data_IF_266802461103
#
_entry.id   IF_266802461103
#
_cell.length_a   1.000
_cell.length_b   1.000
_cell.length_c   1.000
_cell.angle_alpha   90.00
_cell.angle_beta   90.00
_cell.angle_gamma   90.00
#
_symmetry.space_group_name_H-M   'P 1'
#
loop_
_entity.id
_entity.type
_entity.pdbx_description
1 polymer ?
#
# COMPACT_ATOMS: atom_id res chain seq x y z
N UNK A 1 26.04 -49.60 8.53
CA UNK A 1 24.49 -49.15 8.83
C UNK A 1 24.41 -47.94 9.89
N UNK A 2 24.41 -46.19 9.15
CA UNK A 2 24.46 -45.46 10.32
C UNK A 2 23.14 -45.50 10.73
N UNK A 3 22.94 -45.13 12.06
CA UNK A 3 21.62 -45.06 12.66
C UNK A 3 20.77 -43.59 12.53
N UNK A 4 20.11 -43.71 11.84
CA UNK A 4 18.75 -42.63 11.26
C UNK A 4 18.65 -42.26 12.58
N UNK A 5 18.93 -40.74 12.97
CA UNK A 5 18.97 -40.41 14.10
C UNK A 5 17.68 -39.47 14.26
N UNK A 6 16.66 -40.20 14.84
CA UNK A 6 14.66 -39.18 14.81
C UNK A 6 15.48 -37.90 15.44
N UNK A 7 14.89 -37.14 14.14
CA UNK A 7 14.92 -35.68 14.29
C UNK A 7 13.76 -35.32 15.92
N UNK A 8 14.44 -34.63 16.71
CA UNK A 8 14.32 -34.23 17.56
C UNK A 8 12.77 -33.42 17.18
N UNK A 9 11.34 -33.52 18.02
CA UNK A 9 10.34 -33.01 18.17
C UNK A 9 10.07 -31.90 19.14
N UNK A 10 9.84 -30.81 18.82
CA UNK A 10 9.42 -29.91 20.03
C UNK A 10 8.51 -30.07 20.93
N UNK A 11 8.59 -30.51 22.48
CA UNK A 11 7.13 -31.30 22.88
C UNK A 11 6.32 -29.57 23.66
N UNK A 12 5.89 -29.87 24.23
CA UNK A 12 4.69 -28.68 24.58
C UNK A 12 5.62 -29.20 26.07
N UNK A 13 5.60 -28.45 26.72
CA UNK A 13 6.82 -28.01 28.16
C UNK A 13 5.13 -27.84 28.94
N UNK A 14 5.23 -27.96 30.40
CA UNK A 14 4.47 -27.65 31.23
C UNK A 14 4.67 -25.99 31.67
N UNK A 15 3.69 -25.17 32.27
CA UNK A 15 4.30 -23.77 31.85
C UNK A 15 4.53 -23.48 33.44
N UNK A 16 4.40 -23.87 34.10
CA UNK A 16 5.25 -23.97 35.54
C UNK A 16 5.93 -25.19 35.94
N UNK A 17 7.36 -24.92 35.75
CA UNK A 17 8.42 -25.87 35.83
C UNK A 17 9.10 -26.33 37.01
N UNK A 18 9.29 -27.29 38.05
CA UNK A 18 9.86 -27.54 38.69
C UNK A 18 11.19 -27.35 38.84
N UNK A 19 11.90 -26.92 38.02
CA UNK A 19 13.56 -27.14 38.07
C UNK A 19 14.37 -25.95 38.90
N UNK A 20 14.72 -26.05 39.87
CA UNK A 20 15.90 -25.27 40.46
C UNK A 20 17.24 -24.72 39.45
N UNK A 21 17.08 -25.17 38.30
CA UNK A 21 18.20 -25.12 36.99
C UNK A 21 18.18 -23.84 36.53
N UNK A 22 19.48 -23.14 36.57
CA UNK A 22 18.45 -21.43 36.06
C UNK A 22 20.16 -21.46 34.92
N UNK A 23 20.13 -21.40 33.45
CA UNK A 23 21.30 -20.72 33.00
C UNK A 23 22.41 -19.81 33.46
N UNK A 24 23.26 -20.42 32.78
CA UNK A 24 24.97 -19.94 33.29
C UNK A 24 24.87 -18.39 32.33
N UNK A 25 23.52 -17.95 31.37
CA UNK A 25 23.73 -16.70 30.77
C UNK A 25 23.53 -15.48 31.73
N UNK A 26 23.99 -13.89 31.68
CA UNK A 26 23.55 -13.08 32.43
C UNK A 26 22.27 -13.09 32.57
N UNK A 27 21.61 -12.54 33.63
CA UNK A 27 20.74 -11.80 34.26
C UNK A 27 20.09 -11.36 33.10
N UNK A 28 18.56 -10.98 32.60
CA UNK A 28 17.75 -9.96 31.54
C UNK A 28 17.14 -9.43 32.30
N UNK A 29 17.66 -7.73 32.22
CA UNK A 29 16.64 -6.76 32.99
C UNK A 29 15.37 -6.87 32.28
N UNK A 30 14.43 -6.29 32.14
CA UNK A 30 13.16 -6.08 32.25
C UNK A 30 13.02 -4.69 30.92
N UNK A 31 14.48 -3.85 31.41
CA UNK A 31 14.35 -2.46 31.02
C UNK A 31 14.73 -2.14 29.74
N UNK A 32 15.39 -3.77 29.71
CA UNK A 32 16.63 -3.46 28.32
C UNK A 32 15.68 -3.99 27.18
N UNK A 33 14.37 -4.50 27.32
CA UNK A 33 13.53 -5.09 26.54
C UNK A 33 12.51 -3.97 26.32
N UNK A 34 12.25 -4.18 24.90
CA UNK A 34 11.25 -3.73 24.05
C UNK A 34 9.67 -3.69 24.83
N UNK A 35 9.03 -2.57 25.53
CA UNK A 35 7.93 -2.69 25.93
C UNK A 35 6.66 -3.90 25.54
N UNK A 36 6.53 -3.91 24.03
CA UNK A 36 6.14 -5.08 23.39
C UNK A 36 6.44 -6.32 23.22
N UNK A 37 7.15 -6.49 24.07
CA UNK A 37 7.90 -8.02 24.48
C UNK A 37 8.18 -8.51 25.26
N UNK A 38 7.41 -7.35 26.46
CA UNK A 38 7.20 -8.06 27.93
C UNK A 38 5.80 -7.82 28.21
N UNK A 39 5.16 -8.98 29.19
CA UNK A 39 3.77 -8.36 29.90
C UNK A 39 4.34 -9.03 31.34
N UNK A 40 3.71 -7.42 32.12
CA UNK A 40 4.30 -7.88 33.52
C UNK A 40 2.51 -7.23 34.23
N UNK A 41 1.70 -7.71 33.60
CA UNK A 41 0.38 -8.03 34.15
C UNK A 41 0.00 -9.35 35.23
N UNK A 42 -0.67 -9.04 36.19
CA UNK A 42 -0.75 -10.14 37.42
C UNK A 42 -0.87 -11.15 37.22
N UNK A 43 -0.29 -12.32 37.14
CA UNK A 43 -0.99 -13.64 36.25
C UNK A 43 -0.56 -13.93 35.07
N UNK A 44 -0.14 -13.40 34.18
CA UNK A 44 0.02 -13.16 33.32
C UNK A 44 1.61 -12.82 32.77
N UNK A 45 2.25 -13.15 33.56
CA UNK A 45 4.04 -12.62 33.70
C UNK A 45 4.72 -13.11 32.22
N UNK A 46 4.80 -12.72 31.11
CA UNK A 46 5.03 -13.48 30.08
C UNK A 46 6.54 -12.65 29.56
N UNK A 47 7.55 -13.06 28.74
CA UNK A 47 8.50 -12.29 28.18
C UNK A 47 8.87 -12.63 26.71
N UNK A 48 9.20 -12.08 25.74
CA UNK A 48 9.70 -12.36 24.28
C UNK A 48 11.05 -12.98 24.59
N UNK A 49 11.70 -14.25 24.48
CA UNK A 49 12.95 -14.38 24.62
C UNK A 49 13.78 -13.74 23.53
N UNK A 50 14.83 -13.15 24.21
CA UNK A 50 16.27 -12.31 22.77
C UNK A 50 16.31 -13.17 21.55
N UNK A 51 16.66 -14.51 22.33
CA UNK A 51 17.25 -15.43 21.53
C UNK A 51 16.27 -16.25 19.63
N UNK A 52 15.16 -16.51 20.54
CA UNK A 52 14.85 -17.06 19.74
C UNK A 52 12.90 -16.41 19.81
N UNK A 53 12.44 -15.41 19.84
CA UNK A 53 11.69 -14.91 19.60
C UNK A 53 10.23 -15.50 20.22
N UNK A 54 10.38 -16.39 21.12
CA UNK A 54 9.36 -17.51 21.73
C UNK A 54 8.93 -16.63 22.59
N UNK A 55 7.71 -16.69 22.88
CA UNK A 55 6.72 -16.38 23.97
C UNK A 55 7.10 -16.92 25.62
N UNK A 56 7.30 -16.45 26.69
CA UNK A 56 7.98 -17.22 27.37
C UNK A 56 7.37 -16.97 28.94
N UNK A 57 6.40 -18.12 29.82
CA UNK A 57 6.21 -17.34 31.03
C UNK A 57 7.23 -17.26 31.72
N UNK A 58 7.00 -16.25 32.86
CA UNK A 58 7.86 -16.07 33.91
C UNK A 58 7.46 -16.83 34.66
N UNK A 59 8.11 -17.40 35.21
CA UNK A 59 8.11 -18.45 36.71
C UNK A 59 9.02 -18.13 37.62
N UNK A 60 8.93 -17.95 39.25
CA UNK A 60 9.66 -17.81 40.08
C UNK A 60 10.70 -18.87 40.58
N UNK A 61 11.79 -19.22 41.37
CA UNK A 61 12.05 -20.25 41.46
C UNK A 61 11.63 -21.08 42.80
N UNK A 62 11.07 -22.48 43.11
CA UNK A 62 10.98 -22.58 44.03
C UNK A 62 12.19 -22.76 45.20
N UNK A 63 11.47 -21.63 46.56
CA UNK A 63 11.95 -20.93 47.69
C UNK A 63 12.71 -19.86 47.25
N UNK A 64 13.19 -19.31 46.16
CA UNK A 64 13.58 -17.76 45.64
C UNK A 64 12.84 -16.95 44.95
N UNK A 65 12.59 -15.65 45.61
CA UNK A 65 12.31 -14.39 44.80
C UNK A 65 12.46 -14.05 43.44
N UNK A 66 13.51 -14.90 42.86
CA UNK A 66 14.30 -14.69 41.58
C UNK A 66 13.59 -15.21 40.50
N UNK A 67 13.18 -14.19 39.26
CA UNK A 67 12.45 -14.42 38.28
C UNK A 67 12.97 -15.35 37.24
N UNK A 68 12.59 -16.02 36.38
CA UNK A 68 12.86 -16.85 35.10
C UNK A 68 12.28 -17.24 34.67
N UNK A 69 12.91 -17.11 32.79
CA UNK A 69 11.97 -17.40 31.57
C UNK A 69 11.66 -19.36 31.69
N UNK A 70 10.33 -19.61 31.78
CA UNK A 70 10.08 -20.95 31.90
C UNK A 70 11.09 -21.72 30.10
N UNK A 71 11.15 -22.74 30.81
CA UNK A 71 12.14 -23.67 29.58
C UNK A 71 10.94 -23.79 28.36
N UNK A 72 11.79 -23.27 26.98
CA UNK A 72 11.25 -23.34 25.80
C UNK A 72 12.35 -23.86 24.99
N UNK A 73 11.78 -24.72 23.70
CA UNK A 73 12.80 -24.34 22.72
C UNK A 73 12.48 -23.13 21.18
N UNK A 74 13.82 -23.08 20.35
CA UNK A 74 13.62 -22.33 19.48
C UNK A 74 12.51 -22.17 18.44
N UNK A 75 11.82 -23.37 18.15
CA UNK A 75 10.98 -23.61 17.58
C UNK A 75 9.28 -23.77 17.91
N UNK A 76 8.48 -23.61 17.85
CA UNK A 76 6.70 -24.00 18.20
C UNK A 76 6.65 -25.41 18.65
N UNK A 77 6.24 -25.88 19.38
CA UNK A 77 5.62 -27.45 19.71
C UNK A 77 5.23 -28.12 18.06
N UNK A 78 5.75 -29.57 18.13
CA UNK A 78 5.15 -29.95 16.70
C UNK A 78 6.19 -30.00 15.48
N UNK A 79 7.10 -28.63 15.74
CA UNK A 79 8.35 -28.65 15.04
C UNK A 79 9.22 -29.45 14.72
N UNK A 80 9.52 -30.43 13.30
CA UNK A 80 10.84 -31.27 13.57
C UNK A 80 11.94 -30.23 13.47
N UNK A 81 13.14 -30.81 14.78
CA UNK A 81 14.63 -30.12 14.54
C UNK A 81 14.88 -28.79 15.58
N UNK A 82 13.58 -28.53 16.25
CA UNK A 82 13.84 -28.03 17.43
C UNK A 82 15.04 -28.07 18.73
N UNK A 83 15.38 -27.50 18.57
CA UNK A 83 16.36 -27.58 19.67
C UNK A 83 16.07 -26.53 21.12
N UNK A 84 16.61 -26.93 22.36
CA UNK A 84 16.70 -26.53 23.45
C UNK A 84 17.07 -24.94 23.31
N UNK A 85 16.44 -23.89 23.43
CA UNK A 85 16.48 -22.47 23.35
C UNK A 85 17.98 -22.19 24.74
N UNK A 86 19.17 -21.64 24.52
CA UNK A 86 20.15 -21.44 24.59
C UNK A 86 19.56 -20.47 25.97
N UNK A 87 18.95 -19.72 26.01
CA UNK A 87 18.28 -18.62 26.50
C UNK A 87 16.98 -18.84 27.78
N UNK A 88 16.94 -20.60 27.46
CA UNK A 88 15.72 -21.47 28.28
C UNK A 88 16.44 -20.99 29.67
N UNK A 89 15.48 -20.96 30.76
CA UNK A 89 15.84 -21.12 32.49
C UNK A 89 16.75 -19.77 32.25
N UNK A 90 16.73 -18.58 31.49
CA UNK A 90 17.42 -17.52 32.08
C UNK A 90 17.10 -16.39 32.88
N UNK A 91 17.48 -15.86 33.99
CA UNK A 91 17.30 -15.34 34.82
C UNK A 91 16.88 -14.04 34.31
N UNK A 92 15.86 -13.09 35.14
CA UNK A 92 15.09 -12.35 34.77
C UNK A 92 14.90 -11.16 35.90
N UNK A 93 15.51 -9.84 36.04
CA UNK A 93 15.62 -8.85 36.72
C UNK A 93 14.41 -7.81 36.50
N UNK A 94 13.18 -8.22 37.47
CA UNK A 94 12.57 -6.92 37.18
C UNK A 94 12.85 -5.44 37.71
N UNK A 95 13.88 -4.72 37.35
CA UNK A 95 13.87 -4.07 37.26
C UNK A 95 13.00 -2.85 37.15
N UNK A 96 11.66 -2.42 36.49
CA UNK A 96 10.58 -2.00 36.91
C UNK A 96 9.60 -2.29 37.86
N UNK A 97 8.79 -1.58 38.28
CA UNK A 97 7.33 -1.67 38.39
C UNK A 97 6.14 -1.94 37.42
N UNK A 98 5.05 -2.14 37.66
CA UNK A 98 3.92 -2.38 36.42
C UNK A 98 3.60 -1.31 36.33
N UNK A 99 3.89 -0.24 36.72
CA UNK A 99 3.10 1.26 36.68
C UNK A 99 4.34 1.95 35.48
N UNK A 100 5.43 1.88 35.74
CA UNK A 100 6.55 2.17 34.91
C UNK A 100 6.84 1.52 33.54
N UNK A 101 6.46 0.02 33.67
CA UNK A 101 6.12 -0.66 32.39
C UNK A 101 5.25 -0.17 31.21
N UNK A 102 3.51 -0.10 32.48
CA UNK A 102 2.04 0.85 31.52
C UNK A 102 2.81 1.80 30.88
N UNK A 103 3.55 3.10 31.33
CA UNK A 103 3.75 4.02 31.03
C UNK A 103 4.68 4.11 29.27
N UNK A 104 5.78 2.95 30.10
CA UNK A 104 6.88 2.83 28.45
C UNK A 104 5.53 2.06 27.64
N UNK A 105 4.73 1.73 28.07
CA UNK A 105 3.92 0.64 27.00
C UNK A 105 2.72 1.81 25.98
N UNK A 106 2.02 2.86 26.81
CA UNK A 106 1.76 3.83 26.23
C UNK A 106 2.51 4.32 25.49
N UNK A 107 3.05 5.32 26.01
CA UNK A 107 4.79 6.16 25.12
C UNK A 107 4.77 5.00 23.83
N UNK A 108 5.11 4.06 23.98
CA UNK A 108 5.30 3.52 22.31
C UNK A 108 4.22 3.21 21.90
N UNK A 109 3.02 3.27 22.28
CA UNK A 109 2.07 3.22 21.15
C UNK A 109 1.45 4.54 21.44
N UNK A 110 1.64 5.85 21.95
CA UNK A 110 1.82 7.08 21.23
C UNK A 110 2.89 7.58 20.26
N UNK A 111 4.02 6.99 19.61
CA UNK A 111 4.80 7.17 19.24
C UNK A 111 4.46 6.29 17.77
N UNK A 112 4.12 5.12 17.88
CA UNK A 112 3.14 4.77 16.80
C UNK A 112 1.83 5.36 16.54
N UNK A 113 1.12 5.85 16.83
CA UNK A 113 -0.31 6.47 16.59
C UNK A 113 0.48 7.68 16.22
N UNK A 114 1.47 8.38 16.45
CA UNK A 114 1.80 9.44 15.79
C UNK A 114 2.09 9.32 14.73
N UNK A 115 2.53 8.57 13.81
CA UNK A 115 2.55 8.02 12.67
C UNK A 115 1.79 7.90 12.03
N UNK A 116 0.95 8.81 11.34
CA UNK A 116 -0.23 9.24 11.04
C UNK A 116 -0.34 7.70 9.89
N UNK A 117 -1.31 6.95 10.29
CA UNK A 117 -1.50 5.79 9.64
C UNK A 117 -2.18 6.69 8.23
N UNK A 118 -1.50 6.45 7.37
CA UNK A 118 -1.73 6.64 6.08
C UNK A 118 -3.02 5.84 5.64
N UNK A 119 -4.78 6.10 5.42
CA UNK A 119 -5.47 4.90 5.28
C UNK A 119 -4.80 4.19 3.80
N UNK A 120 -4.33 3.21 3.89
CA UNK A 120 -3.89 2.47 2.59
C UNK A 120 -5.25 2.23 1.66
N UNK A 121 -5.80 2.89 1.36
CA UNK A 121 -6.71 3.29 0.10
C UNK A 121 -6.19 2.05 -0.88
N UNK A 122 -6.86 1.00 -0.45
CA UNK A 122 -6.58 -0.25 -1.50
C UNK A 122 -6.74 0.50 -3.09
N UNK A 123 -5.70 0.41 -3.48
CA UNK A 123 -5.78 0.89 -5.02
C UNK A 123 -7.14 -0.06 -5.70
N UNK A 124 -7.94 0.36 -6.00
CA UNK A 124 -9.08 -0.32 -6.36
C UNK A 124 -8.85 -1.16 -7.61
N UNK A 125 -8.78 -2.20 -7.29
CA UNK A 125 -8.21 -3.25 -8.40
C UNK A 125 -9.09 -3.17 -9.89
N UNK A 126 -8.52 -2.43 -10.77
CA UNK A 126 -8.86 -2.11 -12.13
C UNK A 126 -9.40 -3.29 -12.45
N UNK A 127 -10.78 -3.06 -13.04
CA UNK A 127 -11.62 -4.69 -13.38
C UNK A 127 -10.30 -4.95 -14.43
N UNK A 128 -10.31 -6.53 -14.99
CA UNK A 128 -9.57 -6.97 -15.90
C UNK A 128 -10.12 -6.55 -16.95
N UNK A 129 -9.30 -5.51 -17.75
CA UNK A 129 -10.02 -5.89 -19.20
C UNK A 129 -10.42 -6.96 -20.39
N UNK A 130 -11.64 -7.05 -20.64
CA UNK A 130 -12.40 -8.01 -21.02
C UNK A 130 -11.69 -8.43 -21.66
N UNK A 131 -11.37 -9.87 -22.22
CA UNK A 131 -10.18 -10.33 -23.03
C UNK A 131 -10.32 -10.10 -24.56
N UNK A 132 -10.06 -9.69 -25.50
CA UNK A 132 -10.25 -9.38 -26.85
C UNK A 132 -11.20 -10.39 -27.64
N UNK A 133 -11.40 -11.64 -27.37
CA UNK A 133 -12.26 -12.53 -27.53
C UNK A 133 -13.70 -11.71 -26.96
N UNK A 134 -13.64 -11.32 -26.02
CA UNK A 134 -15.19 -11.30 -25.19
C UNK A 134 -15.62 -9.47 -25.70
N UNK A 135 -14.84 -9.11 -26.53
CA UNK A 135 -15.05 -7.53 -27.02
C UNK A 135 -16.23 -7.61 -28.28
N UNK A 136 -17.17 -7.04 -28.61
CA UNK A 136 -18.14 -7.03 -29.45
C UNK A 136 -17.52 -6.36 -30.54
N UNK A 137 -17.61 -6.77 -31.82
CA UNK A 137 -16.45 -6.32 -32.66
C UNK A 137 -17.42 -5.06 -33.15
N UNK A 138 -16.76 -3.77 -33.40
CA UNK A 138 -17.56 -2.28 -34.27
C UNK A 138 -18.90 -2.92 -35.07
N UNK A 139 -19.61 -2.50 -34.81
CA UNK A 139 -20.68 -2.38 -35.68
C UNK A 139 -20.63 -2.07 -36.84
N UNK A 140 -20.57 -2.69 -38.37
CA UNK A 140 -20.19 -2.61 -39.71
C UNK A 140 -21.00 -1.16 -39.52
N UNK A 141 -19.86 -0.16 -40.10
CA UNK A 141 -20.40 0.98 -40.89
C UNK A 141 -21.01 1.03 -42.82
N UNK A 142 -21.40 1.55 -43.24
CA UNK A 142 -21.40 1.45 -44.51
C UNK A 142 -20.74 1.77 -45.78
N UNK A 143 -19.20 2.40 -44.50
CA UNK A 143 -18.04 2.44 -45.40
C UNK A 143 -16.99 1.45 -45.16
N UNK A 144 -17.22 0.61 -44.00
CA UNK A 144 -16.71 -0.75 -43.84
C UNK A 144 -17.46 -1.48 -44.82
N UNK A 145 -18.84 -1.87 -45.04
CA UNK A 145 -19.11 -2.59 -46.23
C UNK A 145 -18.95 -2.60 -47.60
N UNK A 146 -18.92 -1.16 -47.88
CA UNK A 146 -18.43 -1.00 -49.04
C UNK A 146 -17.14 -1.32 -49.83
N UNK A 147 -15.77 -1.20 -48.61
CA UNK A 147 -14.73 -1.47 -48.59
C UNK A 147 -14.78 -3.22 -49.01
N UNK A 148 -15.43 -3.91 -47.96
CA UNK A 148 -15.68 -5.33 -47.84
C UNK A 148 -15.84 -5.96 -49.44
N UNK A 149 -16.79 -5.18 -49.80
CA UNK A 149 -17.87 -5.35 -50.74
C UNK A 149 -16.53 -4.93 -52.39
N UNK A 150 -15.50 -3.76 -52.81
CA UNK A 150 -14.85 -3.55 -53.54
C UNK A 150 -14.25 -4.89 -53.48
N UNK A 151 -13.29 -4.69 -52.54
CA UNK A 151 -12.35 -5.83 -51.97
C UNK A 151 -12.63 -6.79 -52.79
N UNK A 152 -13.61 -7.57 -52.50
CA UNK A 152 -14.37 -8.70 -53.14
C UNK A 152 -14.07 -8.97 -54.34
N UNK A 153 -14.97 -7.59 -54.86
CA UNK A 153 -15.13 -7.36 -56.50
C UNK A 153 -13.89 -7.48 -57.33
N UNK A 154 -13.12 -7.33 -56.54
CA UNK A 154 -11.60 -7.00 -57.11
C UNK A 154 -10.84 -8.44 -56.99
N UNK A 155 -11.25 -8.93 -56.20
CA UNK A 155 -10.63 -10.30 -56.18
C UNK A 155 -11.33 -11.68 -56.75
N UNK A 156 -12.70 -11.43 -56.93
CA UNK A 156 -13.57 -12.46 -57.62
C UNK A 156 -13.96 -12.08 -58.99
N UNK A 157 -13.03 -13.73 -59.98
CA UNK A 157 -13.38 -13.82 -61.20
C UNK A 157 -14.80 -13.71 -61.42
N UNK A 158 -15.89 -14.42 -60.40
CA UNK A 158 -17.10 -14.68 -60.96
C UNK A 158 -17.65 -12.74 -60.94
N UNK A 159 -17.59 -12.23 -60.23
CA UNK A 159 -17.96 -10.86 -60.41
C UNK A 159 -17.61 -9.83 -61.33
N UNK A 160 -17.81 -10.10 -62.62
CA UNK A 160 -17.61 -9.51 -63.73
C UNK A 160 -18.47 -8.26 -64.06
N UNK A 161 -18.83 -7.05 -64.62
CA UNK A 161 -19.29 -5.51 -64.66
C UNK A 161 -20.60 -5.64 -63.72
N UNK A 162 -21.78 -6.07 -64.20
CA UNK A 162 -23.00 -5.79 -63.05
C UNK A 162 -23.66 -7.30 -62.93
N UNK A 163 -22.82 -8.67 -62.92
CA UNK A 163 -22.70 -9.76 -62.77
C UNK A 163 -21.71 -9.89 -61.42
N UNK A 164 -22.73 -10.65 -59.89
CA UNK A 164 -22.49 -10.44 -58.94
C UNK A 164 -22.48 -12.39 -58.89
N UNK A 165 -21.62 -12.92 -58.03
CA UNK A 165 -21.28 -14.40 -57.48
C UNK A 165 -22.31 -13.95 -55.96
N UNK A 166 -22.99 -15.20 -55.60
CA UNK A 166 -23.78 -15.00 -54.30
C UNK A 166 -23.31 -14.12 -53.24
N UNK A 167 -21.65 -14.63 -52.75
CA UNK A 167 -21.08 -13.49 -52.01
C UNK A 167 -21.11 -12.48 -52.42
N UNK A 168 -20.77 -12.12 -53.33
CA UNK A 168 -20.76 -10.61 -54.06
C UNK A 168 -22.26 -9.75 -54.13
N UNK A 169 -23.15 -10.43 -53.88
CA UNK A 169 -24.64 -10.20 -54.13
C UNK A 169 -25.17 -9.72 -52.27
N UNK A 170 -24.34 -10.98 -51.59
CA UNK A 170 -24.66 -10.88 -49.87
C UNK A 170 -24.23 -9.01 -49.61
N UNK A 171 -22.64 -8.97 -50.15
CA UNK A 171 -21.75 -8.26 -49.70
C UNK A 171 -22.71 -6.72 -50.14
N UNK A 172 -23.30 -6.83 -51.61
CA UNK A 172 -23.70 -5.25 -51.85
C UNK A 172 -25.13 -5.55 -51.33
N UNK A 173 -25.68 -5.92 -51.07
CA UNK A 173 -27.11 -6.07 -50.38
C UNK A 173 -26.85 -5.37 -48.87
N UNK A 174 -26.09 -6.10 -48.13
CA UNK A 174 -25.41 -5.14 -46.75
C UNK A 174 -25.25 -3.87 -46.51
N UNK A 175 -23.92 -3.61 -47.43
CA UNK A 175 -23.57 -2.15 -47.94
C UNK A 175 -25.02 -0.90 -48.10
N UNK A 176 -26.01 -1.53 -49.15
CA UNK A 176 -27.22 -0.96 -49.33
C UNK A 176 -28.22 -1.03 -48.71
N UNK A 177 -28.16 -1.84 -47.62
CA UNK A 177 -28.56 -1.88 -45.74
C UNK A 177 -28.57 -0.84 -45.24
N UNK A 178 -27.38 -1.13 -44.99
CA UNK A 178 -26.34 0.15 -44.09
C UNK A 178 -25.92 1.58 -44.54
N UNK A 179 -26.44 1.34 -45.80
CA UNK A 179 -26.09 3.12 -46.10
C UNK A 179 -27.71 3.87 -46.26
N UNK A 180 -28.98 3.21 -46.81
CA UNK A 180 -29.98 3.26 -46.08
C UNK A 180 -30.53 3.63 -44.44
N UNK A 181 -29.79 2.48 -43.70
CA UNK A 181 -29.92 2.67 -42.36
C UNK A 181 -28.88 3.98 -41.71
N UNK A 182 -28.16 4.70 -42.16
CA UNK A 182 -27.00 5.73 -42.04
C UNK A 182 -27.63 7.39 -41.41
N UNK A 183 -28.82 7.43 -42.00
CA UNK A 183 -29.31 9.13 -42.13
C UNK A 183 -29.85 8.64 -40.69
N UNK A 184 -30.72 7.64 -40.40
CA UNK A 184 -31.21 7.19 -39.01
C UNK A 184 -30.11 7.05 -37.53
N UNK A 185 -28.87 6.02 -38.07
CA UNK A 185 -28.06 6.16 -37.16
C UNK A 185 -27.56 7.53 -36.80
N UNK A 186 -27.64 8.34 -37.61
CA UNK A 186 -26.61 9.50 -37.36
C UNK A 186 -27.73 10.25 -36.68
N UNK A 187 -29.04 10.20 -36.64
CA UNK A 187 -29.82 11.28 -35.68
C UNK A 187 -29.82 10.42 -34.42
N UNK A 188 -30.01 9.25 -34.53
CA UNK A 188 -29.82 8.50 -32.96
C UNK A 188 -28.58 9.14 -32.51
N UNK A 189 -27.41 8.79 -32.75
CA UNK A 189 -26.26 9.57 -32.41
C UNK A 189 -26.54 10.95 -31.61
N UNK A 190 -26.96 11.66 -32.43
CA UNK A 190 -26.67 13.33 -32.23
C UNK A 190 -27.75 13.27 -31.06
N UNK A 191 -28.51 12.51 -31.10
CA UNK A 191 -29.95 12.43 -29.50
C UNK A 191 -29.42 12.06 -28.56
N UNK A 192 -28.65 10.72 -28.66
CA UNK A 192 -27.63 10.47 -27.43
C UNK A 192 -26.80 11.34 -26.83
N UNK A 193 -26.32 12.02 -27.69
CA UNK A 193 -24.83 13.13 -27.25
C UNK A 193 -25.88 14.29 -26.77
N UNK A 194 -26.86 14.49 -27.47
CA UNK A 194 -27.40 15.73 -26.87
C UNK A 194 -28.20 15.50 -25.08
N UNK A 195 -28.62 14.28 -25.04
CA UNK A 195 -29.32 13.84 -24.13
C UNK A 195 -28.27 13.76 -22.68
N UNK A 196 -26.94 12.76 -23.43
CA UNK A 196 -25.87 12.75 -22.48
C UNK A 196 -25.22 14.42 -21.91
N UNK A 197 -25.16 15.25 -22.48
CA UNK A 197 -24.78 16.32 -22.35
C UNK A 197 -25.41 17.14 -21.50
N UNK A 198 -26.82 17.44 -21.81
CA UNK A 198 -28.03 17.41 -20.79
C UNK A 198 -27.72 17.31 -19.71
N UNK A 199 -27.21 15.71 -19.50
CA UNK A 199 -27.62 15.16 -17.59
C UNK A 199 -26.22 15.58 -17.13
N UNK A 200 -25.05 16.28 -18.26
CA UNK A 200 -23.52 16.29 -17.32
C UNK A 200 -23.82 17.76 -17.25
N UNK A 201 -24.87 18.21 -17.77
CA UNK A 201 -24.20 19.91 -17.90
C UNK A 201 -25.46 19.72 -15.91
N UNK A 202 -26.80 19.45 -15.98
CA UNK A 202 -27.26 19.16 -14.83
C UNK A 202 -26.45 18.60 -13.65
N UNK A 203 -25.51 17.69 -13.99
CA UNK A 203 -24.40 16.83 -12.56
C UNK A 203 -23.40 18.84 -12.37
N UNK A 204 -22.82 19.22 -13.51
CA UNK A 204 -22.07 19.88 -12.97
C UNK A 204 -22.94 21.32 -12.68
N UNK A 205 -24.04 21.73 -12.23
CA UNK A 205 -24.72 22.88 -11.92
C UNK A 205 -24.90 22.40 -10.03
N UNK A 206 -25.09 20.93 -10.28
CA UNK A 206 -25.00 20.88 -8.65
C UNK A 206 -24.16 20.14 -7.92
N UNK A 207 -22.97 19.97 -8.60
CA UNK A 207 -22.01 19.52 -8.09
C UNK A 207 -21.11 20.27 -7.31
N UNK A 208 -21.32 22.24 -7.39
CA UNK A 208 -21.02 22.55 -5.99
C UNK A 208 -21.78 23.35 -5.33
N UNK A 209 -22.82 22.44 -5.67
CA UNK A 209 -23.40 22.68 -4.13
C UNK A 209 -23.46 21.55 -3.28
N UNK A 210 -23.23 20.08 -4.02
CA UNK A 210 -23.29 19.18 -3.18
C UNK A 210 -21.80 19.17 -2.33
N UNK A 211 -20.52 19.59 -2.82
CA UNK A 211 -19.64 20.06 -2.53
C UNK A 211 -19.56 21.00 -0.95
N UNK A 212 -19.98 22.14 -1.22
CA UNK A 212 -20.37 22.88 -0.19
C UNK A 212 -21.13 22.71 0.93
N UNK A 213 -22.35 22.11 0.82
CA UNK A 213 -23.08 20.58 1.96
C UNK A 213 -22.11 19.74 2.78
N UNK A 214 -21.26 19.22 1.91
CA UNK A 214 -20.21 18.22 2.29
C UNK A 214 -19.35 18.88 3.02
N UNK A 215 -18.79 20.29 2.91
CA UNK A 215 -17.55 20.92 3.69
C UNK A 215 -18.43 21.42 4.60
N UNK A 216 -19.67 21.83 4.64
CA UNK A 216 -20.43 22.24 5.84
C UNK A 216 -20.31 21.39 7.27
N UNK A 217 -20.67 20.01 6.78
CA UNK A 217 -20.70 18.86 7.33
C UNK A 217 -19.37 18.78 7.90
N UNK A 218 -18.45 18.78 7.56
CA UNK A 218 -16.98 18.70 7.67
C UNK A 218 -16.56 19.76 8.38
N UNK A 219 -16.94 21.43 8.27
CA UNK A 219 -15.70 21.89 8.76
C UNK A 219 -16.34 22.49 10.61
N UNK A 220 -17.07 22.17 10.83
CA UNK A 220 -16.81 21.91 12.70
C UNK A 220 -15.41 20.85 12.33
N UNK A 221 -15.61 19.59 12.24
CA UNK A 221 -14.36 18.78 12.93
C UNK A 221 -13.02 19.34 12.54
N UNK A 222 -12.82 20.18 11.26
CA UNK A 222 -11.59 20.43 11.23
C UNK A 222 -11.43 21.56 11.66
N UNK A 223 -12.40 22.95 12.34
CA UNK A 223 -11.98 23.81 12.86
C UNK A 223 -11.68 23.45 14.28
N UNK A 224 -12.17 22.69 14.80
CA UNK A 224 -11.95 22.36 16.04
C UNK A 224 -10.82 21.62 16.41
N UNK A 225 -10.05 20.19 15.23
CA UNK A 225 -8.99 20.17 14.77
C UNK A 225 -7.72 21.50 15.11
N UNK A 226 -7.81 22.02 14.46
CA UNK A 226 -6.94 23.06 13.81
C UNK A 226 -7.35 24.27 15.29
N UNK A 227 -7.88 23.99 16.17
CA UNK A 227 -7.59 25.05 17.63
C UNK A 227 -7.22 24.14 18.22
N UNK A 228 -7.52 22.77 18.28
CA UNK A 228 -6.59 21.91 19.16
C UNK A 228 -5.21 21.93 18.67
N UNK A 229 -4.72 21.95 17.58
CA UNK A 229 -3.17 22.05 16.94
C UNK A 229 -2.79 23.65 17.31
N UNK A 230 -3.37 24.18 17.28
CA UNK A 230 -3.19 25.68 17.70
C UNK A 230 -2.91 25.76 19.45
N UNK A 231 -3.64 25.03 20.00
CA UNK A 231 -3.55 25.64 21.95
C UNK A 231 -2.62 24.22 22.27
N UNK A 232 -1.90 23.61 21.37
CA UNK A 232 -1.26 22.23 21.47
C UNK A 232 0.34 23.19 21.33
N UNK A 233 0.49 23.88 20.61
CA UNK A 233 1.56 24.77 20.14
C UNK A 233 2.14 26.19 20.99
N UNK A 234 0.99 26.31 22.01
CA UNK A 234 0.97 27.89 22.64
C UNK A 234 1.82 27.54 24.13
N UNK A 235 1.97 25.94 24.14
CA UNK A 235 2.78 26.04 25.25
C UNK A 235 3.72 24.70 25.27
N UNK A 236 4.24 24.82 23.53
CA UNK A 236 5.59 24.15 23.12
C UNK A 236 6.59 25.63 23.44
N UNK A 237 7.88 25.45 23.97
CA UNK A 237 8.57 26.20 23.87
C UNK A 237 9.03 26.28 22.67
N UNK A 238 8.88 27.39 22.05
CA UNK A 238 9.11 27.97 20.21
C UNK A 238 9.70 26.72 19.80
N UNK A 239 9.35 26.30 18.28
CA UNK A 239 10.21 25.66 17.33
C UNK A 239 11.70 26.26 17.13
N UNK A 240 12.36 25.13 17.31
CA UNK A 240 14.28 25.63 16.97
C UNK A 240 13.85 26.53 15.75
N UNK A 241 14.70 27.60 16.08
CA UNK A 241 14.23 28.92 14.89
C UNK A 241 14.80 28.58 13.79
N UNK A 242 13.18 28.76 12.96
CA UNK A 242 13.41 28.19 11.28
C UNK A 242 14.33 29.27 11.18
N UNK A 243 15.41 28.76 10.92
CA UNK A 243 16.62 29.90 9.93
C UNK A 243 15.51 30.92 9.25
N UNK A 244 15.47 31.99 9.40
CA UNK A 244 14.38 32.58 8.49
C UNK A 244 13.72 32.94 7.09
N UNK A 245 13.55 31.53 6.34
CA UNK A 245 13.31 31.42 5.41
C UNK A 245 12.64 32.67 4.67
N UNK A 246 13.53 33.44 3.89
CA UNK A 246 13.22 34.40 3.38
C UNK A 246 12.08 34.49 2.33
N UNK A 247 11.43 35.18 2.60
CA UNK A 247 10.17 35.26 2.30
C UNK A 247 9.99 36.62 0.83
N UNK A 248 11.28 36.26 0.20
CA UNK A 248 11.63 36.46 -1.14
C UNK A 248 10.33 35.75 -2.02
N UNK A 249 9.77 36.89 -2.69
CA UNK A 249 8.54 36.28 -3.70
C UNK A 249 8.82 35.45 -4.58
N UNK A 250 7.97 34.09 -4.79
CA UNK A 250 8.03 32.90 -4.82
C UNK A 250 8.30 33.07 -6.21
N UNK A 251 9.83 32.68 -6.66
CA UNK A 251 10.36 32.05 -7.77
C UNK A 251 9.24 32.30 -8.84
N UNK A 252 9.66 33.11 -9.67
CA UNK A 252 8.45 33.01 -11.31
C UNK A 252 9.27 31.45 -11.92
N UNK A 253 8.25 31.23 -12.38
CA UNK A 253 8.39 30.29 -13.47
C UNK A 253 9.52 30.23 -14.26
N UNK A 254 9.87 31.90 -14.86
CA UNK A 254 11.29 31.94 -15.43
C UNK A 254 12.16 31.60 -14.79
N UNK A 255 12.36 32.50 -13.64
CA UNK A 255 13.54 32.06 -12.81
C UNK A 255 14.05 30.48 -12.11
N UNK A 256 12.66 29.59 -12.34
CA UNK A 256 13.16 28.29 -12.38
C UNK A 256 13.05 27.60 -13.09
N UNK A 257 12.87 28.12 -14.64
CA UNK A 257 13.60 27.58 -15.64
C UNK A 257 15.09 27.75 -16.32
N UNK A 258 15.59 29.08 -15.43
CA UNK A 258 16.79 29.32 -15.74
C UNK A 258 17.63 28.60 -14.96
N UNK A 259 17.21 28.22 -13.75
CA UNK A 259 17.60 27.47 -12.51
C UNK A 259 17.92 26.14 -13.04
N UNK A 260 16.88 25.32 -14.16
CA UNK A 260 16.88 24.40 -14.50
C UNK A 260 18.03 24.18 -15.69
N UNK A 261 17.72 25.10 -16.52
CA UNK A 261 18.99 25.38 -18.25
C UNK A 261 20.32 25.44 -17.58
N UNK A 262 20.85 26.23 -16.56
CA UNK A 262 21.94 26.63 -15.42
C UNK A 262 22.35 25.13 -14.98
N UNK A 263 21.57 24.67 -14.47
CA UNK A 263 22.07 22.91 -13.87
C UNK A 263 22.19 22.14 -14.76
N UNK A 264 21.45 22.13 -15.95
CA UNK A 264 21.32 21.05 -17.06
C UNK A 264 22.93 20.95 -17.68
N UNK A 265 23.45 22.28 -17.95
CA UNK A 265 24.53 23.19 -18.76
C UNK A 265 25.54 22.69 -17.95
N UNK A 266 25.85 22.49 -16.42
CA UNK A 266 27.14 22.42 -15.59
C UNK A 266 26.75 20.68 -15.69
N UNK A 267 26.02 19.88 -15.18
CA UNK A 267 25.71 18.74 -15.82
C UNK A 267 26.28 18.03 -17.41
N UNK A 268 26.09 18.71 -18.07
CA UNK A 268 26.86 18.62 -19.48
C UNK A 268 27.98 18.86 -19.60
N UNK A 269 28.59 19.95 -18.94
CA UNK A 269 29.82 20.44 -19.11
C UNK A 269 30.46 19.40 -17.83
N UNK A 270 30.12 18.95 -16.86
CA UNK A 270 30.79 17.90 -16.49
C UNK A 270 30.59 16.58 -16.75
N UNK A 271 29.73 16.84 -17.53
CA UNK A 271 29.58 14.85 -18.89
C UNK A 271 30.65 15.30 -19.78
N UNK A 272 30.64 16.16 -20.24
CA UNK A 272 31.53 16.34 -21.41
C UNK A 272 33.38 16.25 -21.29
N UNK A 273 34.31 15.00 -21.83
CA UNK A 273 35.68 15.32 -21.55
C UNK A 273 36.46 15.99 -22.13
N UNK A 274 35.94 16.42 -23.21
CA UNK A 274 36.65 17.50 -24.64
C UNK A 274 36.85 18.62 -24.40
N UNK A 275 37.30 19.16 -23.07
CA UNK A 275 38.11 20.33 -22.88
C UNK A 275 38.53 20.77 -21.39
N UNK A 276 39.38 19.54 -21.51
CA UNK A 276 40.78 19.75 -20.69
C UNK A 276 42.08 19.80 -20.98
N UNK A 277 42.35 20.12 -22.18
CA UNK A 277 43.47 20.50 -22.91
C UNK A 277 43.70 21.66 -23.38
N UNK A 278 43.73 23.03 -23.05
CA UNK A 278 44.16 24.19 -23.78
C UNK A 278 44.58 24.93 -22.84
N UNK A 279 45.38 24.88 -21.73
CA UNK A 279 46.51 25.81 -21.41
C UNK A 279 47.83 25.23 -20.69
#
# INVERSE_FOLDING_TARGET
MTPSQAIPTARQRKRRTRTLNVSHRPPLAVSSLLPNNVDLLPGTEHLRCPDCTTWCPLTTDKGSQDWKQAPHHTERAGTPGARRCSGSNRRVLLDLTIAQWQERLADAAQETASRRSTTVLKKVKAPIAPAITQLDPAPATADTARRTYEMHRSRCAACTGRAHCQDGGRLANAYLRLLKAEPQHRRNRALYEELTAAAEQVRARQLPRQRRAQWAKAEPAVAAMDRARRESLADAIAPIRAAGIPTESRHTQAQSQELAQTRSDAAIRKASPLRAKTN
#
